data_IF_252887097065
#
_entry.id   IF_252887097065
#
_cell.length_a   1.000
_cell.length_b   1.000
_cell.length_c   1.000
_cell.angle_alpha   90.00
_cell.angle_beta   90.00
_cell.angle_gamma   90.00
#
_symmetry.space_group_name_H-M   'P 1'
#
loop_
_entity.id
_entity.type
_entity.pdbx_description
1 polymer ?
#
# COMPACT_ATOMS: atom_id res chain seq x y z
N UNK A 1 -10.90 -26.15 25.11
CA UNK A 1 -12.34 -26.45 24.28
C UNK A 1 -11.67 -25.83 23.07
N UNK A 2 -11.79 -26.98 22.04
CA UNK A 2 -11.76 -27.14 21.03
C UNK A 2 -13.18 -26.46 19.98
N UNK A 3 -13.20 -25.06 19.76
CA UNK A 3 -14.31 -24.37 19.06
C UNK A 3 -14.59 -24.96 17.76
N UNK A 4 -15.39 -26.52 17.82
CA UNK A 4 -15.87 -26.72 16.64
C UNK A 4 -16.71 -25.69 15.39
N UNK A 5 -17.21 -24.84 16.10
CA UNK A 5 -17.69 -23.93 15.56
C UNK A 5 -17.03 -22.15 15.56
N UNK A 6 -16.87 -21.61 14.73
CA UNK A 6 -16.54 -20.38 14.53
C UNK A 6 -17.43 -19.42 14.95
N UNK A 7 -18.77 -19.58 14.97
CA UNK A 7 -19.65 -18.79 15.77
C UNK A 7 -19.18 -18.54 17.34
N UNK A 8 -18.66 -20.10 17.74
CA UNK A 8 -17.97 -19.99 19.45
C UNK A 8 -16.98 -19.66 19.54
N UNK A 9 -16.11 -19.26 18.65
CA UNK A 9 -14.97 -18.59 18.18
C UNK A 9 -14.85 -17.22 18.49
N UNK A 10 -15.42 -16.64 17.55
CA UNK A 10 -16.08 -14.94 17.03
C UNK A 10 -16.84 -14.62 19.02
N UNK A 11 -17.69 -15.26 19.53
CA UNK A 11 -17.82 -15.17 20.78
C UNK A 11 -17.02 -15.15 21.76
N UNK A 12 -16.01 -15.85 21.79
CA UNK A 12 -14.96 -15.98 22.23
C UNK A 12 -13.91 -15.20 22.61
N UNK A 13 -13.88 -14.22 21.37
CA UNK A 13 -13.18 -13.66 20.85
C UNK A 13 -13.32 -11.92 21.55
N UNK A 14 -14.76 -11.88 22.23
CA UNK A 14 -15.36 -10.75 22.34
C UNK A 14 -15.21 -11.00 23.77
N UNK A 15 -15.10 -12.53 24.29
CA UNK A 15 -15.03 -12.47 25.58
C UNK A 15 -13.87 -12.85 26.60
N UNK A 16 -12.65 -13.32 25.99
CA UNK A 16 -12.31 -13.58 26.32
C UNK A 16 -10.50 -13.93 25.16
N UNK A 17 -9.60 -12.79 25.06
CA UNK A 17 -8.97 -12.48 23.61
C UNK A 17 -7.73 -13.24 23.88
N UNK A 18 -7.38 -13.53 25.26
CA UNK A 18 -6.01 -13.90 25.68
C UNK A 18 -6.14 -15.44 25.18
N UNK A 19 -7.47 -16.40 25.44
CA UNK A 19 -7.74 -17.98 25.54
C UNK A 19 -7.62 -18.24 23.93
N UNK A 20 -8.01 -17.40 23.22
CA UNK A 20 -8.49 -17.19 21.78
C UNK A 20 -7.01 -17.20 21.24
N UNK A 21 -5.99 -16.13 21.39
CA UNK A 21 -4.76 -15.94 21.24
C UNK A 21 -3.89 -17.41 21.44
N UNK A 22 -4.29 -17.78 22.43
CA UNK A 22 -3.67 -19.26 22.78
C UNK A 22 -4.32 -20.33 22.19
N UNK A 23 -4.92 -20.16 21.89
CA UNK A 23 -5.69 -21.50 21.09
C UNK A 23 -5.06 -21.21 19.11
N UNK A 24 -4.93 -20.16 18.73
CA UNK A 24 -4.56 -19.69 17.25
C UNK A 24 -2.96 -20.27 17.49
N UNK A 25 -2.37 -19.79 18.60
CA UNK A 25 -1.13 -21.00 18.40
C UNK A 25 -0.60 -22.02 18.64
N UNK A 26 -1.76 -22.36 19.18
CA UNK A 26 -1.72 -23.90 18.88
C UNK A 26 -2.52 -24.47 18.05
N UNK A 27 -3.42 -24.47 17.28
CA UNK A 27 -3.95 -24.33 15.74
C UNK A 27 -2.88 -25.17 14.29
N UNK A 28 -3.20 -26.12 14.06
CA UNK A 28 -2.31 -26.32 12.44
C UNK A 28 -2.74 -25.73 11.75
N UNK A 29 -2.17 -25.67 10.38
CA UNK A 29 -1.88 -25.19 8.97
C UNK A 29 -3.32 -24.94 8.27
N UNK A 30 -3.89 -26.43 8.46
CA UNK A 30 -5.14 -26.72 7.68
C UNK A 30 -6.51 -26.17 8.40
N UNK A 31 -6.57 -26.33 9.72
CA UNK A 31 -7.99 -25.50 10.43
C UNK A 31 -7.24 -24.03 10.99
N UNK A 32 -6.40 -23.27 10.43
CA UNK A 32 -6.42 -21.94 10.15
C UNK A 32 -6.46 -21.63 8.63
N UNK A 33 -6.20 -22.52 7.53
CA UNK A 33 -7.28 -21.87 6.15
C UNK A 33 -8.10 -22.25 6.13
N UNK A 34 -9.31 -23.20 6.86
CA UNK A 34 -10.24 -23.51 6.81
C UNK A 34 -10.85 -22.24 7.86
N UNK A 35 -10.25 -21.73 8.76
CA UNK A 35 -10.99 -20.44 9.24
C UNK A 35 -11.05 -19.18 8.21
N UNK A 36 -9.57 -19.28 7.52
CA UNK A 36 -9.75 -17.90 6.58
C UNK A 36 -10.43 -17.83 5.85
N UNK A 37 -10.87 -19.52 5.31
CA UNK A 37 -11.59 -19.70 4.31
C UNK A 37 -13.02 -19.33 4.54
N UNK A 38 -13.66 -19.60 5.98
CA UNK A 38 -14.91 -19.22 6.14
C UNK A 38 -15.33 -17.98 6.38
N UNK A 39 -14.01 -17.50 7.19
CA UNK A 39 -13.90 -15.88 6.81
C UNK A 39 -14.09 -14.82 4.95
N UNK A 40 -13.95 -15.78 4.24
CA UNK A 40 -13.90 -15.56 3.26
C UNK A 40 -14.87 -15.56 2.76
N UNK A 41 -16.01 -16.79 3.03
CA UNK A 41 -17.02 -17.01 2.71
C UNK A 41 -18.22 -16.37 3.39
N UNK A 42 -17.92 -15.76 4.43
CA UNK A 42 -18.77 -15.03 4.93
C UNK A 42 -18.68 -13.39 4.71
N UNK A 43 -17.31 -12.89 4.10
CA UNK A 43 -17.65 -11.55 3.77
C UNK A 43 -18.41 -11.24 2.45
N UNK A 44 -18.49 -12.57 1.77
CA UNK A 44 -18.88 -12.90 0.49
C UNK A 44 -20.65 -12.76 0.44
N UNK A 45 -20.93 -12.96 2.08
CA UNK A 45 -22.30 -13.60 1.72
C UNK A 45 -23.14 -12.38 2.77
N UNK A 46 -22.45 -11.23 3.59
CA UNK A 46 -23.30 -10.20 4.15
C UNK A 46 -24.68 -10.76 4.64
N UNK A 47 -24.83 -11.12 6.23
CA UNK A 47 -25.48 -11.20 6.63
C UNK A 47 -26.10 -10.41 7.82
N UNK A 48 -25.53 -10.21 9.08
CA UNK A 48 -25.55 -9.16 10.25
C UNK A 48 -24.50 -8.56 10.42
N UNK A 49 -24.13 -6.95 10.87
CA UNK A 49 -23.28 -6.41 11.54
C UNK A 49 -22.67 -6.25 12.95
N UNK A 50 -23.37 -7.30 14.00
CA UNK A 50 -22.74 -7.86 15.32
C UNK A 50 -21.39 -8.54 14.55
N UNK A 51 -21.90 -9.35 13.54
CA UNK A 51 -21.29 -10.17 13.14
C UNK A 51 -19.86 -10.05 12.47
N UNK A 52 -19.92 -8.95 12.06
CA UNK A 52 -18.75 -7.70 11.28
C UNK A 52 -17.64 -7.67 12.27
N UNK A 53 -18.37 -7.06 13.99
CA UNK A 53 -17.75 -6.66 14.79
C UNK A 53 -16.35 -7.93 15.43
N UNK A 54 -17.19 -8.94 15.77
CA UNK A 54 -16.68 -10.09 15.58
C UNK A 54 -15.53 -10.83 14.84
N UNK A 55 -15.77 -10.63 13.63
CA UNK A 55 -14.68 -10.87 12.72
C UNK A 55 -13.68 -10.21 12.65
N UNK A 56 -13.95 -8.52 13.11
CA UNK A 56 -12.56 -7.34 12.53
C UNK A 56 -11.40 -7.96 14.22
N UNK A 57 -12.88 -8.27 15.25
CA UNK A 57 -11.43 -8.84 16.25
C UNK A 57 -10.92 -9.58 16.42
N UNK A 58 -11.38 -10.66 15.62
CA UNK A 58 -10.49 -12.50 15.32
C UNK A 58 -9.63 -11.52 14.53
N UNK A 59 -9.90 -10.87 12.89
CA UNK A 59 -8.36 -10.55 12.81
C UNK A 59 -7.21 -9.85 13.26
N UNK A 60 -8.02 -8.84 13.89
CA UNK A 60 -6.97 -8.30 14.78
C UNK A 60 -5.94 -8.98 15.37
N UNK A 61 -6.22 -10.17 16.18
CA UNK A 61 -5.66 -11.44 16.85
C UNK A 61 -4.72 -11.79 15.82
N UNK A 62 -5.36 -12.27 14.89
CA UNK A 62 -4.83 -12.65 14.05
C UNK A 62 -3.02 -12.21 13.36
N UNK A 63 -3.45 -10.95 13.10
CA UNK A 63 -2.57 -9.96 12.92
C UNK A 63 -1.41 -10.02 13.59
N UNK A 64 -2.03 -9.43 14.67
CA UNK A 64 -0.59 -9.54 15.89
C UNK A 64 0.20 -10.25 16.30
N UNK A 65 -0.57 -11.84 15.82
CA UNK A 65 0.21 -13.07 15.89
C UNK A 65 1.14 -13.98 14.78
N UNK A 66 2.97 -13.54 14.91
CA UNK A 66 3.67 -13.62 14.12
C UNK A 66 3.31 -15.39 13.51
N UNK A 67 2.69 -16.34 14.34
CA UNK A 67 2.47 -17.39 13.11
C UNK A 67 1.20 -17.78 12.19
N UNK A 68 0.69 -16.43 12.16
CA UNK A 68 -0.92 -16.33 11.61
C UNK A 68 -1.12 -15.16 10.55
N UNK A 69 0.15 -13.83 10.69
CA UNK A 69 -0.30 -12.21 10.36
C UNK A 69 -0.03 -12.84 9.38
N UNK A 70 1.02 -13.16 8.43
CA UNK A 70 1.38 -13.41 7.14
C UNK A 70 0.47 -14.00 6.23
N UNK A 71 -0.31 -15.16 6.63
CA UNK A 71 -1.73 -16.01 5.82
C UNK A 71 -2.78 -15.15 5.78
N UNK A 72 -2.66 -14.64 7.08
CA UNK A 72 -4.13 -13.62 7.54
C UNK A 72 -4.26 -12.64 5.92
N UNK A 73 -2.97 -11.75 6.33
CA UNK A 73 -2.57 -10.27 5.41
C UNK A 73 -2.54 -10.65 3.93
N UNK A 74 -1.82 -12.36 3.76
CA UNK A 74 -2.22 -12.66 2.16
C UNK A 74 -3.82 -13.02 1.75
N UNK A 75 -4.53 -13.36 3.11
CA UNK A 75 -5.85 -14.24 2.19
C UNK A 75 -6.65 -12.39 2.23
N UNK A 76 -6.59 -11.80 2.64
CA UNK A 76 -7.67 -10.33 2.76
C UNK A 76 -6.80 -9.83 1.77
N UNK A 77 -5.60 -9.28 1.62
CA UNK A 77 -5.43 -8.68 0.10
C UNK A 77 -5.97 -9.62 -0.78
N UNK A 78 -6.27 -11.03 -1.11
CA UNK A 78 -6.63 -11.79 -2.45
C UNK A 78 -8.28 -11.26 -2.01
N UNK A 79 -9.18 -10.98 -0.96
CA UNK A 79 -10.22 -11.19 -0.97
C UNK A 79 -10.65 -9.15 -1.14
N UNK A 80 -9.59 -8.51 -0.95
CA UNK A 80 -9.75 -7.33 -1.21
C UNK A 80 -9.66 -7.26 -3.08
N UNK A 81 -8.69 -7.88 -3.29
CA UNK A 81 -8.51 -7.93 -4.86
C UNK A 81 -9.48 -8.82 -5.36
N UNK A 82 -10.29 -9.45 -4.89
CA UNK A 82 -11.65 -10.28 -5.70
C UNK A 82 -12.90 -9.50 -5.20
N UNK A 83 -12.90 -8.02 -4.92
CA UNK A 83 -14.08 -7.50 -5.09
C UNK A 83 -15.32 -7.79 -4.02
N UNK A 84 -14.90 -8.83 -3.04
CA UNK A 84 -15.69 -9.30 -1.69
C UNK A 84 -16.65 -7.92 -1.22
N UNK A 85 -15.57 -7.11 -1.14
CA UNK A 85 -16.28 -5.99 -0.33
C UNK A 85 -16.43 -4.38 -0.51
N UNK A 86 -17.45 -3.91 -0.13
CA UNK A 86 -17.51 -2.41 -0.36
C UNK A 86 -16.63 -1.31 0.17
N UNK A 87 -16.08 -0.25 -0.61
CA UNK A 87 -14.73 0.16 -0.91
C UNK A 87 -14.13 0.75 0.74
N UNK A 88 -15.51 1.01 1.62
CA UNK A 88 -14.72 1.26 2.90
C UNK A 88 -14.18 -0.12 3.55
N UNK A 89 -14.97 -1.00 3.37
CA UNK A 89 -14.33 -2.50 4.21
C UNK A 89 -13.56 -2.96 3.56
N UNK A 90 -12.87 -2.68 2.72
CA UNK A 90 -11.47 -2.99 2.14
C UNK A 90 -10.34 -2.06 2.49
N UNK A 91 -10.57 -0.63 2.60
CA UNK A 91 -9.68 0.09 2.94
C UNK A 91 -9.45 -0.38 4.61
N UNK A 92 -10.64 -0.29 5.31
CA UNK A 92 -10.40 -0.94 7.09
C UNK A 92 -9.55 -2.22 7.19
N UNK A 93 -9.95 -3.23 5.79
CA UNK A 93 -8.54 -4.41 6.00
C UNK A 93 -7.74 -4.24 5.81
N UNK A 94 -7.39 -3.46 4.52
CA UNK A 94 -6.05 -2.84 4.54
C UNK A 94 -5.07 -1.85 5.85
N UNK A 95 -5.81 -1.45 6.00
CA UNK A 95 -5.67 -0.74 7.60
C UNK A 95 -5.17 -1.62 8.69
N UNK A 96 -5.45 -2.60 8.61
CA UNK A 96 -5.49 -3.50 9.83
C UNK A 96 -4.28 -4.41 9.66
N UNK A 97 -4.17 -4.56 8.29
CA UNK A 97 -2.71 -5.49 7.82
C UNK A 97 -1.57 -4.04 8.51
N UNK A 98 -2.01 -2.83 7.95
CA UNK A 98 -0.77 -2.24 8.31
C UNK A 98 -0.16 -1.90 9.48
N UNK A 99 -1.54 -1.82 10.17
CA UNK A 99 -1.55 -1.42 11.75
C UNK A 99 -0.23 -2.46 12.54
N UNK A 100 -1.09 -4.27 11.82
CA UNK A 100 -0.41 -5.68 12.44
C UNK A 100 0.90 -5.52 12.20
N UNK A 101 1.84 -4.81 11.32
CA UNK A 101 2.93 -4.78 10.97
C UNK A 101 3.38 -3.90 11.57
N UNK A 102 3.16 -2.75 11.51
CA UNK A 102 3.72 -1.33 12.20
C UNK A 102 3.76 -2.30 14.20
N UNK A 103 2.88 -2.84 14.40
CA UNK A 103 2.42 -3.00 15.74
C UNK A 103 3.96 -4.40 15.76
N UNK A 104 3.84 -5.00 14.76
CA UNK A 104 5.06 -6.10 15.54
C UNK A 104 6.85 -5.49 15.43
N UNK A 105 6.77 -4.02 14.80
CA UNK A 105 7.74 -3.48 14.89
C UNK A 105 8.10 -2.60 16.38
N UNK A 106 6.69 -2.40 17.01
CA UNK A 106 6.92 -1.58 18.31
C UNK A 106 7.23 -2.43 19.68
N UNK A 107 6.62 -3.69 19.46
CA UNK A 107 6.40 -4.46 20.71
C UNK A 107 7.72 -5.19 21.76
N UNK A 108 8.80 -4.20 21.16
CA UNK A 108 10.42 -4.71 22.16
C UNK A 108 10.86 -3.59 22.95
N UNK A 109 10.41 -2.27 22.62
CA UNK A 109 10.72 -1.18 22.78
C UNK A 109 10.32 -1.23 24.69
N UNK A 110 9.91 -1.58 25.21
CA UNK A 110 9.52 -1.58 26.82
C UNK A 110 10.04 -2.32 27.45
N UNK A 111 11.29 -3.25 27.00
CA UNK A 111 12.36 -4.00 27.89
C UNK A 111 13.48 -3.14 27.99
N UNK A 112 13.74 -2.73 29.26
CA UNK A 112 14.56 -1.59 29.49
C UNK A 112 16.04 -2.41 29.96
N UNK A 113 16.08 -3.51 29.21
CA UNK A 113 17.33 -4.13 29.69
C UNK A 113 17.83 -5.20 28.60
N UNK A 114 18.68 -4.42 27.85
CA UNK A 114 19.16 -5.24 26.74
C UNK A 114 20.51 -6.27 27.55
N UNK A 115 19.60 -7.79 27.26
CA UNK A 115 20.81 -9.38 27.53
C UNK A 115 21.02 -9.93 25.91
N UNK A 116 22.32 -10.30 25.89
CA UNK A 116 22.77 -10.75 25.00
C UNK A 116 21.58 -11.77 23.93
N UNK A 117 21.20 -12.46 24.41
CA UNK A 117 20.17 -12.98 23.68
C UNK A 117 19.02 -12.64 23.65
N UNK A 118 18.57 -11.32 24.12
CA UNK A 118 17.11 -10.38 23.43
C UNK A 118 17.36 -10.02 22.43
N UNK A 119 19.21 -9.71 22.03
CA UNK A 119 19.20 -9.17 20.65
C UNK A 119 19.39 -10.01 19.39
N UNK A 120 19.84 -11.41 19.68
CA UNK A 120 19.35 -12.49 18.86
C UNK A 120 17.93 -12.88 18.31
N UNK A 121 17.20 -13.22 19.94
CA UNK A 121 15.72 -12.82 19.24
C UNK A 121 15.05 -12.06 18.52
N UNK A 122 15.34 -11.06 18.99
CA UNK A 122 14.90 -9.28 18.41
C UNK A 122 15.39 -9.31 16.26
N UNK A 123 16.45 -9.74 16.68
CA UNK A 123 17.00 -10.12 15.12
C UNK A 123 16.63 -11.01 14.32
N UNK A 124 16.19 -12.29 14.82
CA UNK A 124 15.67 -13.58 14.34
C UNK A 124 14.29 -13.01 13.77
N UNK A 125 13.47 -11.98 14.86
CA UNK A 125 11.94 -11.39 14.66
C UNK A 125 11.79 -10.21 13.65
N UNK A 126 12.89 -9.47 13.37
CA UNK A 126 13.14 -8.67 12.68
C UNK A 126 13.39 -9.08 11.01
N UNK A 127 14.19 -10.31 11.04
CA UNK A 127 14.58 -11.01 9.58
C UNK A 127 13.20 -12.11 9.30
N UNK A 128 12.48 -12.74 10.01
CA UNK A 128 10.96 -12.73 10.28
C UNK A 128 10.14 -11.86 9.13
N UNK A 129 9.99 -10.85 9.96
CA UNK A 129 9.03 -9.54 9.63
C UNK A 129 9.81 -9.33 8.35
N UNK A 130 10.25 -9.00 8.06
CA UNK A 130 11.16 -8.51 6.58
C UNK A 130 10.83 -9.67 5.37
N UNK A 131 11.15 -11.04 5.99
CA UNK A 131 10.62 -12.09 4.97
C UNK A 131 9.34 -11.94 4.65
N UNK A 132 8.36 -11.98 5.46
CA UNK A 132 6.63 -11.46 5.72
C UNK A 132 6.46 -10.38 4.63
N UNK A 133 6.96 -9.00 4.74
CA UNK A 133 6.89 -8.01 4.06
C UNK A 133 7.53 -8.04 2.51
N UNK A 134 8.60 -8.94 2.27
CA UNK A 134 9.27 -9.20 0.80
C UNK A 134 8.20 -10.32 0.53
N UNK A 135 7.61 -10.87 0.87
CA UNK A 135 6.35 -11.85 0.42
C UNK A 135 4.87 -10.99 0.48
N UNK A 136 4.96 -10.55 0.71
CA UNK A 136 3.67 -9.57 0.96
C UNK A 136 3.27 -8.53 -0.58
N UNK A 137 5.18 -7.99 -0.35
CA UNK A 137 5.69 -6.66 -1.70
C UNK A 137 5.59 -7.75 -2.86
N UNK A 138 5.81 -9.21 -3.21
CA UNK A 138 5.80 -9.66 -4.66
C UNK A 138 4.64 -10.31 -4.95
N UNK A 139 2.99 -10.73 -3.66
CA UNK A 139 2.25 -10.91 -4.25
C UNK A 139 1.74 -9.72 -4.17
N UNK A 140 2.00 -8.24 -4.14
CA UNK A 140 1.29 -6.72 -4.40
C UNK A 140 1.57 -6.66 -5.81
N UNK A 141 2.70 -7.02 -5.93
CA UNK A 141 3.34 -6.43 -7.32
C UNK A 141 3.21 -7.56 -8.44
N UNK A 142 2.46 -8.56 -8.19
CA UNK A 142 2.24 -9.70 -8.86
C UNK A 142 0.55 -9.91 -8.97
N UNK A 143 -0.73 -8.81 -8.50
CA UNK A 143 -1.66 -8.76 -8.45
C UNK A 143 -1.87 -7.08 -9.34
N UNK A 144 -0.95 -6.51 -9.21
CA UNK A 144 -0.81 -4.67 -9.44
C UNK A 144 -0.83 -5.20 -10.69
N UNK A 145 0.25 -6.12 -11.75
CA UNK A 145 0.91 -6.32 -12.70
C UNK A 145 -0.51 -6.65 -13.76
N UNK A 146 -1.04 -7.43 -13.11
CA UNK A 146 -2.38 -8.60 -13.73
C UNK A 146 -3.28 -6.92 -13.59
N UNK A 147 -3.81 -6.29 -12.38
CA UNK A 147 -4.63 -5.31 -12.79
C UNK A 147 -4.80 -4.13 -13.14
N UNK A 148 -3.01 -3.76 -14.05
CA UNK A 148 -2.68 -2.85 -14.81
C UNK A 148 -3.61 -3.20 -16.10
N UNK A 149 -2.89 -4.53 -16.45
CA UNK A 149 -2.73 -5.41 -17.78
C UNK A 149 -4.52 -5.13 -17.62
N UNK A 150 -5.02 -5.83 -17.58
CA UNK A 150 -6.26 -5.46 -17.21
C UNK A 150 -7.73 -4.94 -16.35
N UNK A 151 -7.36 -3.54 -17.01
CA UNK A 151 -7.89 -2.08 -16.47
C UNK A 151 -9.19 -2.20 -16.90
N UNK A 152 -10.43 -2.87 -15.26
CA UNK A 152 -11.54 -2.20 -15.86
C UNK A 152 -11.91 -1.94 -14.35
N UNK A 153 -13.46 -1.89 -15.00
CA UNK A 153 -14.25 -1.38 -13.45
C UNK A 153 -13.97 -2.12 -12.26
N UNK A 154 -13.56 -2.66 -11.76
CA UNK A 154 -13.10 -3.85 -10.75
C UNK A 154 -12.10 -3.71 -10.34
N UNK A 155 -10.92 -3.35 -11.22
CA UNK A 155 -9.43 -2.81 -10.72
C UNK A 155 -9.66 -1.26 -10.87
N UNK A 156 -10.30 -0.70 -11.50
CA UNK A 156 -10.23 0.85 -10.94
C UNK A 156 -10.56 1.16 -10.03
N UNK A 157 -11.64 -0.07 -9.23
CA UNK A 157 -12.17 0.82 -7.80
C UNK A 157 -10.92 -0.01 -6.80
N UNK A 158 -10.39 -1.20 -7.09
CA UNK A 158 -9.32 -1.75 -5.87
C UNK A 158 -8.01 -1.61 -5.79
N UNK A 159 -7.29 -0.96 -7.18
CA UNK A 159 -6.52 -0.63 -7.26
C UNK A 159 -6.09 0.72 -6.45
N UNK A 160 -6.61 1.73 -6.12
CA UNK A 160 -5.98 2.18 -5.69
C UNK A 160 -5.78 1.91 -3.89
N UNK A 161 -6.69 1.66 -3.35
CA UNK A 161 -6.58 0.75 -2.34
C UNK A 161 -5.42 -0.19 -2.04
N UNK A 162 -4.95 -0.79 -3.15
CA UNK A 162 -4.08 -1.81 -2.92
C UNK A 162 -3.10 -1.29 -2.91
N UNK A 163 -2.70 -0.47 -3.40
CA UNK A 163 -1.90 0.70 -4.05
C UNK A 163 -1.23 1.21 -2.29
N UNK A 164 -2.22 1.76 -2.31
CA UNK A 164 -2.13 2.29 -0.32
C UNK A 164 -0.87 1.75 0.64
N UNK A 165 -0.92 0.14 0.53
CA UNK A 165 -0.25 -0.82 1.02
C UNK A 165 1.51 -0.75 0.80
N UNK A 166 1.55 -0.19 -0.31
CA UNK A 166 2.68 -0.30 -0.87
C UNK A 166 4.26 0.44 -0.10
N UNK A 167 3.79 1.84 -0.09
CA UNK A 167 4.16 2.59 1.04
C UNK A 167 4.54 2.52 2.01
N UNK A 168 3.69 1.75 3.19
CA UNK A 168 3.76 1.33 4.30
C UNK A 168 4.79 0.03 4.69
N UNK A 169 4.70 -0.90 3.54
CA UNK A 169 5.28 -1.93 3.75
C UNK A 169 6.84 -1.78 3.41
N UNK A 170 6.74 -0.62 2.11
CA UNK A 170 8.29 -0.23 2.17
C UNK A 170 9.24 0.85 3.21
N UNK A 171 8.37 1.48 3.65
CA UNK A 171 8.48 2.44 5.03
C UNK A 171 8.93 1.16 6.55
N UNK A 172 8.19 0.10 7.00
CA UNK A 172 8.27 -0.73 7.39
C UNK A 172 9.99 -1.65 7.16
N UNK A 173 10.22 -1.96 5.89
CA UNK A 173 10.94 -2.72 5.69
C UNK A 173 12.50 -1.68 5.67
N UNK A 174 12.33 -0.19 4.87
CA UNK A 174 13.15 0.70 5.16
C UNK A 174 13.34 1.07 7.03
N UNK A 175 12.61 0.47 8.01
CA UNK A 175 12.72 1.02 9.30
C UNK A 175 13.60 -0.05 9.93
N UNK A 176 12.90 -1.36 9.43
CA UNK A 176 13.57 -2.97 10.20
C UNK A 176 15.29 -2.96 9.53
N UNK A 177 15.51 -2.32 8.28
CA UNK A 177 16.73 -2.08 7.58
C UNK A 177 17.94 -1.18 8.49
N UNK A 178 17.43 -0.23 9.32
CA UNK A 178 18.14 0.42 10.01
C UNK A 178 18.66 0.43 11.84
N UNK A 179 17.66 -0.93 12.13
CA UNK A 179 18.06 -1.81 12.93
C UNK A 179 19.19 -2.61 12.70
N UNK A 180 19.12 -3.45 11.29
CA UNK A 180 20.11 -4.26 10.78
C UNK A 180 21.41 -3.67 10.52
N UNK A 181 22.50 -4.44 10.55
CA UNK A 181 24.20 -3.68 10.44
C UNK A 181 24.36 -3.58 8.89
N UNK A 182 23.02 -3.77 8.07
CA UNK A 182 23.09 -3.87 6.58
C UNK A 182 22.57 -2.85 6.01
N UNK A 183 22.78 -1.28 5.94
CA UNK A 183 22.25 -0.28 5.85
C UNK A 183 22.21 0.07 4.41
N UNK A 184 23.69 -0.61 3.43
CA UNK A 184 23.62 -0.87 2.42
C UNK A 184 22.92 -1.75 0.88
N UNK A 185 22.58 -2.88 1.70
CA UNK A 185 21.79 -4.10 1.11
C UNK A 185 20.32 -3.55 1.26
N UNK A 186 20.31 -2.74 2.06
CA UNK A 186 18.75 -2.28 2.44
C UNK A 186 18.26 -1.24 1.46
N UNK A 187 19.11 -0.05 1.39
CA UNK A 187 18.60 1.07 0.35
C UNK A 187 18.69 0.35 -0.64
N UNK A 188 19.68 -0.80 -1.49
CA UNK A 188 19.58 -1.29 -2.81
C UNK A 188 18.33 -2.21 -2.93
N UNK A 189 17.44 -3.10 -1.80
CA UNK A 189 15.96 -3.32 -2.07
C UNK A 189 15.11 -2.76 -1.68
N UNK A 190 15.30 -1.32 -1.00
CA UNK A 190 14.42 -0.02 -1.33
C UNK A 190 14.36 0.21 -2.87
N UNK A 191 15.35 0.55 -3.59
CA UNK A 191 15.57 1.15 -4.70
C UNK A 191 15.05 -0.35 -5.66
N UNK A 192 15.60 -1.97 -5.69
CA UNK A 192 14.75 -2.27 -6.01
C UNK A 192 13.43 -2.78 -6.61
N UNK A 193 12.72 -2.40 -5.33
CA UNK A 193 11.28 -2.31 -5.30
C UNK A 193 10.51 -1.62 -5.77
N UNK A 194 11.34 -0.07 -5.91
CA UNK A 194 10.88 1.03 -6.35
C UNK A 194 10.45 1.02 -7.73
N UNK A 195 12.13 0.30 -8.16
CA UNK A 195 12.38 0.04 -9.78
C UNK A 195 10.88 -0.82 -10.26
N UNK A 196 10.89 -2.16 -9.39
CA UNK A 196 9.67 -2.77 -9.88
C UNK A 196 8.72 -2.55 -10.04
N UNK A 197 8.26 -1.47 -9.15
CA UNK A 197 6.46 -0.58 -9.02
C UNK A 197 6.84 0.46 -10.21
N UNK A 198 7.79 1.03 -10.35
CA UNK A 198 7.43 2.02 -11.81
C UNK A 198 7.47 0.73 -12.96
N UNK A 199 8.20 -0.25 -13.00
CA UNK A 199 8.63 -1.09 -14.40
C UNK A 199 7.16 -1.50 -14.08
N UNK A 200 6.14 -1.84 -13.78
CA UNK A 200 4.42 -2.38 -14.66
C UNK A 200 4.06 -1.73 -15.02
N UNK A 201 3.10 -2.10 -16.21
CA UNK A 201 2.92 -1.50 -17.44
C UNK A 201 1.50 -0.55 -17.18
N UNK A 202 2.22 0.79 -16.20
CA UNK A 202 1.78 1.65 -16.22
C UNK A 202 0.58 2.53 -18.01
N UNK A 203 -0.24 2.96 -17.94
CA UNK A 203 -1.21 3.14 -18.91
C UNK A 203 -1.50 4.98 -18.55
N UNK A 204 -2.05 5.65 -19.60
CA UNK A 204 -2.33 7.18 -19.40
C UNK A 204 -3.86 7.15 -18.74
N UNK A 205 -4.24 6.02 -18.43
CA UNK A 205 -5.50 5.53 -17.12
C UNK A 205 -4.82 5.70 -16.03
N UNK A 206 -4.39 5.04 -15.16
CA UNK A 206 -3.67 4.66 -14.48
C UNK A 206 -2.55 5.21 -13.53
N UNK A 207 -1.69 5.87 -14.69
CA UNK A 207 -0.05 6.40 -14.54
C UNK A 207 -0.71 7.82 -13.08
N UNK A 208 -2.02 8.31 -12.76
CA UNK A 208 -2.43 9.12 -12.00
C UNK A 208 -2.14 8.67 -10.52
N UNK A 209 -2.12 7.27 -10.36
CA UNK A 209 -2.15 6.50 -9.69
C UNK A 209 -0.95 6.15 -8.63
N UNK A 210 0.01 6.19 -9.44
CA UNK A 210 1.60 5.77 -8.85
C UNK A 210 1.84 7.27 -8.49
N UNK A 211 1.64 8.19 -9.80
CA UNK A 211 2.36 9.42 -9.20
C UNK A 211 1.59 10.16 -7.96
N UNK A 212 0.21 9.94 -7.63
CA UNK A 212 -0.04 10.36 -6.11
C UNK A 212 0.43 9.37 -5.24
N UNK A 213 0.84 8.25 -5.21
CA UNK A 213 1.88 7.11 -4.26
C UNK A 213 2.78 7.39 -4.38
N UNK A 214 3.69 7.86 -5.18
CA UNK A 214 4.83 8.24 -5.21
C UNK A 214 5.28 10.00 -4.72
N UNK A 215 4.40 10.33 -5.00
CA UNK A 215 4.44 12.31 -4.33
C UNK A 215 4.06 11.69 -2.56
N UNK A 216 3.37 10.73 -2.23
CA UNK A 216 3.06 10.40 -1.11
C UNK A 216 4.45 9.98 -0.40
N UNK A 217 5.07 9.28 -1.19
CA UNK A 217 6.45 8.40 -0.64
C UNK A 217 7.38 9.10 -1.23
N UNK A 218 8.04 9.92 -1.17
CA UNK A 218 8.65 11.07 -1.78
C UNK A 218 10.80 11.21 -0.88
N UNK A 219 9.79 10.56 0.40
CA UNK A 219 11.08 10.50 1.50
C UNK A 219 11.53 9.10 1.13
N UNK A 220 11.51 7.52 0.26
CA UNK A 220 11.49 6.43 -0.12
C UNK A 220 12.22 6.67 -1.60
N UNK A 221 11.81 8.25 -1.66
CA UNK A 221 12.50 7.63 -3.44
C UNK A 221 14.08 8.46 -3.77
N UNK A 222 14.81 7.49 -4.74
CA UNK A 222 16.28 8.21 -5.16
C UNK A 222 16.08 8.74 -6.70
N UNK A 223 17.01 10.17 -6.28
CA UNK A 223 17.08 10.59 -7.57
C UNK A 223 16.80 9.83 -9.08
N UNK A 224 17.50 8.72 -9.04
CA UNK A 224 17.23 7.70 -10.20
C UNK A 224 16.21 7.20 -10.69
N UNK A 225 15.03 6.85 -9.17
CA UNK A 225 14.13 6.59 -9.19
C UNK A 225 13.40 7.34 -9.65
N UNK A 226 13.37 8.51 -9.52
CA UNK A 226 12.27 10.06 -9.62
C UNK A 226 12.66 10.07 -11.58
N UNK A 227 14.06 10.21 -12.14
CA UNK A 227 14.44 9.79 -13.31
C UNK A 227 13.53 8.55 -14.36
N UNK A 228 13.39 7.45 -13.74
CA UNK A 228 13.06 6.86 -13.85
C UNK A 228 11.85 6.92 -14.63
N UNK A 229 10.63 7.47 -13.42
CA UNK A 229 9.52 7.54 -13.57
C UNK A 229 8.99 8.83 -14.40
N UNK A 230 10.16 9.82 -14.84
CA UNK A 230 10.11 11.27 -15.42
C UNK A 230 10.11 10.76 -16.60
N UNK A 231 10.95 9.51 -16.87
CA UNK A 231 11.32 8.87 -18.32
C UNK A 231 10.06 8.40 -18.99
N UNK A 232 9.34 7.76 -17.83
CA UNK A 232 8.31 6.79 -18.39
C UNK A 232 6.85 7.52 -18.73
N UNK A 233 6.86 8.92 -17.71
CA UNK A 233 6.01 10.07 -18.06
C UNK A 233 6.12 10.27 -19.59
N UNK A 234 7.42 10.59 -20.20
CA UNK A 234 7.53 11.30 -20.69
C UNK A 234 7.43 10.21 -22.22
N UNK A 235 7.70 9.44 -22.24
CA UNK A 235 7.68 8.40 -23.02
C UNK A 235 6.26 8.03 -23.33
N UNK A 236 5.28 7.81 -22.07
CA UNK A 236 3.81 7.85 -22.83
C UNK A 236 3.43 9.26 -23.47
N UNK A 237 3.79 10.26 -23.21
CA UNK A 237 2.86 11.40 -23.61
C UNK A 237 3.78 12.02 -24.93
N UNK A 238 4.27 11.40 -25.11
CA UNK A 238 5.01 11.44 -26.67
C UNK A 238 4.62 10.47 -27.54
N UNK A 239 3.71 9.36 -27.53
CA UNK A 239 3.13 8.50 -27.39
C UNK A 239 2.18 8.02 -28.37
N UNK A 240 1.81 7.51 -28.99
CA UNK A 240 0.40 7.10 -30.16
C UNK A 240 -0.75 7.50 -28.78
N UNK A 241 -0.54 6.79 -27.73
CA UNK A 241 -2.03 6.81 -26.74
C UNK A 241 -2.61 8.06 -26.27
N UNK A 242 -3.92 8.35 -26.29
CA UNK A 242 -4.39 9.28 -26.04
C UNK A 242 -4.67 9.85 -24.86
N UNK A 243 -3.96 10.50 -24.42
CA UNK A 243 -4.55 10.67 -22.67
C UNK A 243 -6.59 11.11 -22.33
N UNK A 244 -6.76 10.49 -21.78
CA UNK A 244 -7.80 10.75 -21.13
C UNK A 244 -7.89 11.98 -21.06
N UNK A 245 -8.61 12.68 -21.37
CA UNK A 245 -9.30 14.47 -20.63
C UNK A 245 -9.49 14.27 -19.24
N UNK A 246 -9.71 13.61 -18.76
CA UNK A 246 -10.25 13.76 -17.31
C UNK A 246 -9.11 12.93 -16.39
N UNK A 247 -8.08 12.31 -16.93
CA UNK A 247 -6.68 12.56 -16.12
C UNK A 247 -5.47 13.22 -16.41
N UNK A 248 -5.56 13.89 -17.52
CA UNK A 248 -4.98 15.35 -17.65
C UNK A 248 -4.37 16.20 -16.30
N UNK A 249 -5.90 16.51 -16.02
CA UNK A 249 -5.88 17.43 -14.43
C UNK A 249 -5.15 16.90 -13.31
N UNK A 250 -5.32 15.25 -12.50
CA UNK A 250 -4.74 14.91 -11.98
C UNK A 250 -3.38 15.07 -12.27
N UNK A 251 -2.66 14.09 -13.40
CA UNK A 251 -1.61 14.03 -14.02
C UNK A 251 -0.42 15.65 -13.66
N UNK A 252 -1.31 16.91 -14.59
CA UNK A 252 -0.76 18.19 -13.90
C UNK A 252 -0.48 18.37 -12.95
N UNK A 253 -1.18 18.28 -12.15
CA UNK A 253 -1.27 18.78 -10.57
C UNK A 253 0.22 17.71 -9.68
N UNK A 254 -0.30 16.77 -10.07
CA UNK A 254 1.10 15.69 -9.26
C UNK A 254 2.38 15.95 -9.68
N UNK A 255 2.45 16.42 -11.06
CA UNK A 255 4.12 16.75 -11.77
C UNK A 255 4.16 17.52 -11.10
N UNK A 256 3.35 18.95 -10.59
CA UNK A 256 4.20 20.15 -9.84
C UNK A 256 4.19 20.10 -8.65
N UNK A 257 3.21 19.23 -7.97
CA UNK A 257 3.73 18.93 -6.62
C UNK A 257 4.51 18.06 -6.44
N UNK A 258 4.94 16.67 -7.38
CA UNK A 258 6.26 16.44 -7.20
C UNK A 258 7.68 17.05 -7.82
N UNK A 259 7.23 18.09 -8.95
CA UNK A 259 8.14 19.08 -9.22
C UNK A 259 8.75 19.93 -7.98
N UNK A 260 7.93 20.41 -6.86
CA UNK A 260 8.38 21.08 -6.20
C UNK A 260 9.38 20.44 -4.77
N UNK A 261 8.97 18.95 -4.70
CA UNK A 261 9.76 18.01 -3.82
C UNK A 261 10.60 17.85 -4.07
N UNK A 262 10.74 17.51 -5.08
CA UNK A 262 12.51 17.45 -6.08
C UNK A 262 13.00 18.51 -6.26
N UNK A 263 12.77 19.55 -6.59
CA UNK A 263 13.07 20.76 -6.70
C UNK A 263 14.01 20.56 -8.47
N UNK A 264 13.09 19.70 -9.19
CA UNK A 264 13.53 19.46 -10.59
C UNK A 264 12.24 20.62 -11.29
N UNK A 265 12.90 21.29 -12.16
CA UNK A 265 12.00 21.96 -13.34
C UNK A 265 11.52 21.06 -14.46
N UNK A 266 12.01 19.90 -14.50
CA UNK A 266 11.44 19.24 -15.30
C UNK A 266 10.06 18.58 -15.55
N UNK A 267 9.98 18.42 -14.02
CA UNK A 267 8.09 17.96 -13.70
C UNK A 267 7.17 19.09 -14.01
N UNK A 268 8.19 20.62 -14.18
CA UNK A 268 7.25 21.75 -14.18
C UNK A 268 7.56 21.85 -15.61
N UNK A 269 8.04 21.41 -16.62
CA UNK A 269 8.34 21.45 -18.28
C UNK A 269 7.02 20.52 -18.87
N UNK A 270 7.14 19.19 -18.43
CA UNK A 270 6.08 18.21 -18.41
C UNK A 270 4.84 18.60 -18.28
N UNK A 271 4.37 19.71 -16.82
CA UNK A 271 3.35 19.43 -16.63
C UNK A 271 2.91 20.89 -17.94
N UNK A 272 3.86 22.01 -18.35
CA UNK A 272 3.53 23.09 -19.04
C UNK A 272 3.06 22.40 -20.65
N UNK A 273 3.90 21.12 -20.88
CA UNK A 273 3.19 20.28 -21.60
C UNK A 273 2.10 19.93 -21.97
N UNK A 274 1.57 19.34 -20.80
CA UNK A 274 0.45 18.66 -20.62
C UNK A 274 -0.84 19.78 -20.84
N UNK A 275 -0.40 21.02 -20.05
CA UNK A 275 -1.54 22.22 -19.87
C UNK A 275 -1.43 22.39 -21.67
N UNK A 276 -0.74 22.91 -22.71
CA UNK A 276 -1.10 23.18 -23.47
C UNK A 276 -2.05 22.27 -24.70
N UNK A 277 -2.04 20.84 -24.21
CA UNK A 277 -2.96 20.26 -25.04
C UNK A 277 -4.11 19.91 -24.30
N UNK A 278 -4.40 20.93 -23.02
CA UNK A 278 -6.48 20.96 -22.58
C UNK A 278 -7.17 21.37 -23.60
N UNK A 279 -8.34 21.21 -23.11
CA UNK A 279 -9.32 21.80 -24.19
C UNK A 279 -9.65 23.01 -22.87
N UNK A 280 -10.04 24.20 -22.82
CA UNK A 280 -10.74 25.50 -22.64
C UNK A 280 -10.90 25.51 -21.41
N UNK A 281 -12.09 24.48 -21.29
CA UNK A 281 -12.79 23.96 -19.92
C UNK A 281 -11.69 23.26 -18.99
N UNK A 282 -11.16 22.52 -19.70
CA UNK A 282 -9.80 21.82 -18.40
C UNK A 282 -8.90 22.61 -17.80
N UNK A 283 -8.51 23.57 -19.23
CA UNK A 283 -7.38 24.19 -18.46
C UNK A 283 -8.22 25.55 -17.41
N UNK A 284 -9.23 26.03 -17.33
CA UNK A 284 -10.06 26.69 -16.02
C UNK A 284 -9.91 26.10 -15.21
N UNK A 285 -10.78 24.80 -15.38
CA UNK A 285 -10.24 23.76 -13.40
C UNK A 285 -8.94 23.36 -13.65
N UNK A 286 -7.84 23.48 -14.27
CA UNK A 286 -6.52 23.11 -13.60
C UNK A 286 -5.96 24.67 -13.40
N UNK A 287 -5.99 25.67 -13.83
CA UNK A 287 -5.45 26.94 -12.88
C UNK A 287 -6.39 27.32 -11.98
N UNK A 288 -7.50 26.76 -11.41
CA UNK A 288 -8.28 27.10 -10.12
C UNK A 288 -7.68 26.01 -9.54
N UNK A 289 -7.22 24.83 -9.67
CA UNK A 289 -6.66 23.60 -8.97
C UNK A 289 -5.39 24.01 -8.55
N UNK A 290 -4.32 24.83 -9.66
CA UNK A 290 -3.08 25.24 -9.25
C UNK A 290 -2.93 26.15 -8.54
N UNK A 291 -4.08 27.36 -8.37
CA UNK A 291 -4.15 28.18 -7.20
C UNK A 291 -4.68 27.90 -6.14
N UNK A 292 -4.98 26.95 -5.79
CA UNK A 292 -5.28 26.19 -4.22
C UNK A 292 -4.02 25.23 -4.00
N UNK A 293 -3.25 24.87 -4.69
CA UNK A 293 -2.23 24.47 -4.30
C UNK A 293 -1.07 25.00 -3.08
N UNK A 294 -0.79 24.83 -1.78
CA UNK A 294 -0.06 25.55 -0.86
C UNK A 294 1.42 26.16 -1.07
N UNK A 295 1.34 27.74 -1.91
CA UNK A 295 2.02 28.64 -2.00
C UNK A 295 4.22 28.42 -1.88
N UNK A 296 4.61 26.93 -1.77
CA UNK A 296 5.62 27.27 -2.04
C UNK A 296 6.01 27.21 -3.48
N UNK A 297 5.31 27.27 -4.37
CA UNK A 297 5.68 27.54 -5.89
C UNK A 297 5.55 28.49 -6.12
N UNK A 298 4.68 29.68 -5.51
CA UNK A 298 4.90 31.16 -6.22
C UNK A 298 6.10 31.56 -6.57
N UNK A 299 7.31 30.60 -6.20
CA UNK A 299 8.53 31.62 -6.23
C UNK A 299 9.36 31.05 -7.12
N UNK A 300 8.56 29.93 -8.06
CA UNK A 300 9.00 29.19 -9.40
C UNK A 300 8.33 30.05 -10.81
N UNK A 301 7.76 31.13 -10.64
CA UNK A 301 7.40 31.95 -11.83
C UNK A 301 6.46 31.14 -12.94
N UNK A 302 5.27 30.00 -12.17
CA UNK A 302 4.40 29.30 -12.85
C UNK A 302 3.76 30.49 -13.33
N UNK A 303 3.76 31.25 -14.15
CA UNK A 303 1.97 31.73 -15.04
C UNK A 303 1.91 31.13 -16.31
N UNK A 304 1.08 29.90 -15.89
CA UNK A 304 0.73 29.30 -17.35
C UNK A 304 -0.24 30.65 -17.65
N UNK A 305 -0.34 30.91 -18.85
CA UNK A 305 -0.38 31.25 -19.98
C UNK A 305 -0.77 30.34 -21.35
N UNK A 306 -2.40 30.61 -21.13
CA UNK A 306 -2.83 30.12 -22.44
C UNK A 306 -2.62 30.34 -23.63
#
# INVERSE_FOLDING_TARGET
MQPQDVAELLRATVSDADAVAQYLLSIDAEELNGLLDRFAAHETKKKNEQQRGDWLALVQLLLRSDSTRLRTSTRIIHLVWNGSSNELECMQWLTEISLGYLGAMQEDDNSNNPTAGSNMKNRMRVTAIADEIRMLLRILFELLDDGLQDYGPRSRRVLPQVLGLVPILLGVLADLATTASDAVKSSLELHENLEKLIALPWTPRTIPFLLDLLKESASLMSPSNWLQVQEHLESMLTGREAFPSENMNPILRECIAIGSVTRNCHWVNLARHLFRQLSVRLCQEAEFNLQMVPLSLHSAGLRFKA
#
